data_IF_807621759167
#
_entry.id   IF_807621759167
#
_cell.length_a   1.000
_cell.length_b   1.000
_cell.length_c   1.000
_cell.angle_alpha   90.00
_cell.angle_beta   90.00
_cell.angle_gamma   90.00
#
_symmetry.space_group_name_H-M   'P 1'
#
loop_
_entity.id
_entity.type
_entity.pdbx_description
1 polymer ?
#
# COMPACT_ATOMS: atom_id res chain seq x y z
N UNK A 1 72.09 -38.90 -62.64
CA UNK A 1 71.34 -39.31 -61.13
C UNK A 1 71.61 -38.80 -59.71
N UNK A 2 70.78 -37.98 -59.79
CA UNK A 2 70.41 -38.03 -57.95
C UNK A 2 69.43 -37.07 -57.83
N UNK A 3 68.58 -37.83 -57.06
CA UNK A 3 67.07 -37.16 -56.94
C UNK A 3 67.24 -36.66 -55.92
N UNK A 4 66.17 -35.81 -55.60
CA UNK A 4 65.26 -35.05 -54.24
C UNK A 4 66.08 -34.98 -53.30
N UNK A 5 65.92 -33.31 -52.40
CA UNK A 5 64.47 -33.67 -52.14
C UNK A 5 64.08 -31.80 -51.43
N UNK A 6 62.57 -31.68 -51.60
CA UNK A 6 62.44 -30.19 -51.95
C UNK A 6 62.48 -30.16 -49.96
N UNK A 7 62.82 -29.22 -49.60
CA UNK A 7 62.70 -28.78 -47.97
C UNK A 7 61.59 -28.23 -47.58
N UNK A 8 60.45 -28.95 -47.47
CA UNK A 8 59.24 -28.57 -47.09
C UNK A 8 59.21 -27.24 -46.52
N UNK A 9 58.37 -26.48 -46.95
CA UNK A 9 58.04 -24.99 -46.52
C UNK A 9 57.03 -25.41 -45.48
N UNK A 10 57.61 -25.62 -43.59
CA UNK A 10 56.52 -25.78 -42.94
C UNK A 10 56.17 -24.02 -43.00
N UNK A 11 55.63 -23.22 -43.67
CA UNK A 11 54.88 -22.28 -43.09
C UNK A 11 53.82 -22.86 -41.89
N UNK A 12 54.16 -22.43 -40.32
CA UNK A 12 53.29 -22.96 -39.26
C UNK A 12 52.11 -21.51 -39.44
N UNK A 13 51.25 -21.87 -40.04
CA UNK A 13 49.72 -21.74 -40.01
C UNK A 13 49.45 -20.44 -38.66
N UNK A 14 50.16 -20.52 -37.46
CA UNK A 14 49.55 -20.19 -36.15
C UNK A 14 50.25 -18.49 -35.98
N UNK A 15 51.42 -18.38 -36.61
CA UNK A 15 51.78 -17.20 -36.20
C UNK A 15 51.55 -16.01 -36.36
N UNK A 16 50.11 -15.72 -37.27
CA UNK A 16 49.50 -14.45 -37.28
C UNK A 16 48.50 -14.35 -36.27
N UNK A 17 47.93 -15.77 -36.03
CA UNK A 17 46.59 -15.68 -34.87
C UNK A 17 47.29 -15.47 -33.65
N UNK A 18 48.66 -16.18 -33.03
CA UNK A 18 48.94 -16.04 -31.94
C UNK A 18 49.25 -13.92 -31.64
N UNK A 19 49.70 -13.47 -32.32
CA UNK A 19 50.02 -11.90 -32.42
C UNK A 19 48.23 -10.80 -32.13
N UNK A 20 47.39 -11.79 -32.90
CA UNK A 20 45.35 -11.41 -32.74
C UNK A 20 45.17 -11.72 -31.44
N UNK A 21 46.20 -12.96 -31.11
CA UNK A 21 45.32 -13.65 -29.33
C UNK A 21 46.49 -12.51 -28.24
N UNK A 22 47.48 -12.12 -28.74
CA UNK A 22 47.87 -11.50 -27.67
C UNK A 22 47.91 -10.05 -27.68
N UNK A 23 47.58 -9.55 -28.93
CA UNK A 23 46.55 -7.80 -28.71
C UNK A 23 45.31 -7.88 -28.48
N UNK A 24 44.61 -9.22 -28.25
CA UNK A 24 43.38 -9.19 -27.34
C UNK A 24 43.53 -9.29 -26.30
N UNK A 25 44.13 -10.07 -25.80
CA UNK A 25 44.45 -10.30 -24.14
C UNK A 25 45.03 -9.32 -23.41
N UNK A 26 45.73 -8.39 -24.60
CA UNK A 26 46.38 -7.20 -23.54
C UNK A 26 45.11 -5.77 -23.99
N UNK A 27 44.08 -5.93 -24.80
CA UNK A 27 43.20 -5.35 -25.18
C UNK A 27 42.14 -5.44 -23.65
N UNK A 28 41.79 -6.98 -23.47
CA UNK A 28 40.88 -7.38 -21.95
C UNK A 28 41.77 -6.87 -21.20
N UNK A 29 42.88 -7.25 -21.03
CA UNK A 29 43.70 -7.02 -19.65
C UNK A 29 43.78 -5.35 -19.39
N UNK A 30 43.80 -4.18 -20.13
CA UNK A 30 43.47 -3.05 -20.50
C UNK A 30 42.59 -2.51 -19.96
N UNK A 31 41.39 -3.47 -20.43
CA UNK A 31 39.50 -3.25 -20.25
C UNK A 31 39.35 -3.50 -18.50
N UNK A 32 39.89 -4.37 -18.36
CA UNK A 32 39.71 -5.03 -17.13
C UNK A 32 40.40 -4.08 -15.88
N UNK A 33 41.96 -3.69 -16.39
CA UNK A 33 42.39 -2.45 -15.67
C UNK A 33 41.37 -1.01 -15.22
N UNK A 34 41.19 -0.68 -16.20
CA UNK A 34 40.35 0.38 -16.45
C UNK A 34 38.89 0.45 -16.14
N UNK A 35 38.20 -1.03 -15.78
CA UNK A 35 37.03 -1.19 -15.33
C UNK A 35 37.21 -0.87 -13.90
N UNK A 36 36.19 -0.18 -13.51
CA UNK A 36 36.03 0.54 -11.84
C UNK A 36 35.70 -0.31 -11.43
N UNK A 37 36.33 -0.48 -10.04
CA UNK A 37 36.44 -2.35 -9.53
C UNK A 37 35.14 -1.79 -8.49
N UNK A 38 34.80 -0.62 -8.31
CA UNK A 38 33.77 -0.36 -7.11
C UNK A 38 32.04 -0.83 -7.72
N UNK A 39 31.72 -1.69 -8.96
CA UNK A 39 30.07 -2.12 -8.93
C UNK A 39 30.01 -3.29 -8.56
N UNK A 40 30.22 -3.97 -7.34
CA UNK A 40 29.42 -4.84 -6.57
C UNK A 40 27.99 -4.62 -6.62
N UNK A 41 27.33 -5.66 -6.47
CA UNK A 41 25.83 -5.75 -6.61
C UNK A 41 25.21 -5.54 -5.67
N UNK A 42 25.76 -5.07 -4.35
CA UNK A 42 25.54 -4.20 -3.19
C UNK A 42 25.48 -2.95 -3.23
N UNK A 43 26.10 -2.32 -4.29
CA UNK A 43 26.13 -0.76 -4.69
C UNK A 43 25.19 -0.73 -5.58
N UNK A 44 24.84 -1.21 -6.39
CA UNK A 44 23.74 -0.88 -7.47
C UNK A 44 22.48 -1.15 -6.74
N UNK A 45 21.80 -2.05 -5.38
CA UNK A 45 21.25 -2.31 -4.92
C UNK A 45 20.39 -1.41 -4.28
N UNK A 46 21.86 -1.00 -3.48
CA UNK A 46 21.97 0.49 -2.78
C UNK A 46 21.59 1.91 -3.25
N UNK A 47 22.34 2.21 -4.78
CA UNK A 47 22.09 3.01 -5.31
C UNK A 47 20.39 2.78 -6.24
N UNK A 48 19.68 2.06 -6.01
CA UNK A 48 18.63 1.86 -6.64
C UNK A 48 17.66 2.07 -5.38
N UNK A 49 17.65 1.99 -4.51
CA UNK A 49 17.24 1.72 -2.87
C UNK A 49 17.23 3.46 -2.51
N UNK A 50 18.54 4.21 -2.79
CA UNK A 50 18.49 5.58 -2.31
C UNK A 50 17.54 6.38 -3.34
N UNK A 51 17.49 6.03 -5.20
CA UNK A 51 16.62 6.72 -5.65
C UNK A 51 15.34 6.28 -5.58
N UNK A 52 15.05 5.28 -5.55
CA UNK A 52 13.64 5.07 -4.82
C UNK A 52 13.07 5.95 -3.86
N UNK A 53 14.37 5.72 -2.65
CA UNK A 53 13.71 7.18 -1.52
C UNK A 53 13.81 8.69 -1.71
N UNK A 54 14.52 8.59 -2.72
CA UNK A 54 14.57 10.21 -3.01
C UNK A 54 13.26 10.42 -4.37
N UNK A 55 12.87 9.29 -4.74
CA UNK A 55 11.27 9.69 -5.32
C UNK A 55 10.21 9.31 -4.79
N UNK A 56 10.46 9.19 -3.71
CA UNK A 56 9.62 8.97 -2.56
C UNK A 56 9.41 10.63 -1.99
N UNK A 57 10.47 10.83 -1.54
CA UNK A 57 10.32 12.16 -0.81
C UNK A 57 9.94 13.21 -1.82
N UNK A 58 10.37 13.12 -3.23
CA UNK A 58 9.64 14.09 -3.83
C UNK A 58 8.16 13.94 -4.13
N UNK A 59 7.86 12.93 -4.20
CA UNK A 59 6.20 12.89 -4.29
C UNK A 59 5.92 13.45 -3.18
N UNK A 60 6.37 12.97 -2.24
CA UNK A 60 5.85 13.03 -0.42
C UNK A 60 5.69 15.25 -0.35
N UNK A 61 6.65 15.53 -0.97
CA UNK A 61 6.99 17.41 -0.74
C UNK A 61 5.82 17.88 -1.76
N UNK A 62 5.78 17.32 -3.14
CA UNK A 62 4.84 17.77 -4.01
C UNK A 62 3.16 17.58 -3.46
N UNK A 63 3.31 16.44 -2.63
CA UNK A 63 1.62 16.04 -2.35
C UNK A 63 1.34 17.17 -1.06
N UNK A 64 2.57 17.01 -0.42
CA UNK A 64 2.34 18.31 1.25
C UNK A 64 1.99 19.89 0.75
N UNK A 65 3.20 19.85 -0.63
CA UNK A 65 2.66 21.57 -1.01
C UNK A 65 1.52 21.61 -1.79
N UNK A 66 0.79 20.63 -2.62
CA UNK A 66 -0.47 20.54 -2.92
C UNK A 66 -1.45 20.64 -2.23
N UNK A 67 -1.61 20.25 -0.54
CA UNK A 67 -2.03 20.24 0.23
C UNK A 67 -2.44 21.40 1.04
N UNK A 68 -1.39 21.90 1.05
CA UNK A 68 -1.30 23.35 2.06
C UNK A 68 -1.07 24.52 1.40
N UNK A 69 -0.89 24.32 -0.08
CA UNK A 69 -0.88 25.79 -0.30
C UNK A 69 -2.08 25.87 -1.63
N UNK A 70 -1.96 27.10 -2.08
CA UNK A 70 -2.93 27.65 -2.84
C UNK A 70 -2.59 27.83 -3.97
N UNK A 71 -3.57 27.06 -5.34
CA UNK A 71 -2.87 27.15 -6.25
C UNK A 71 -4.04 27.00 -7.57
N UNK A 72 -3.99 26.65 -8.84
CA UNK A 72 -4.93 26.50 -9.92
C UNK A 72 -5.17 25.16 -10.43
N UNK A 73 -6.04 24.65 -10.18
CA UNK A 73 -6.77 23.05 -10.95
C UNK A 73 -6.73 22.87 -12.02
N UNK A 74 -7.36 23.70 -12.50
CA UNK A 74 -7.63 24.48 -13.79
C UNK A 74 -7.92 26.07 -14.09
N UNK A 75 -7.42 26.74 -14.58
CA UNK A 75 -7.86 28.17 -14.82
C UNK A 75 -8.75 28.59 -15.70
N UNK A 76 -8.66 27.21 -17.16
CA UNK A 76 -9.56 27.72 -17.90
C UNK A 76 -11.28 27.60 -17.70
N UNK A 77 -11.13 26.39 -16.80
CA UNK A 77 -12.57 26.52 -15.86
C UNK A 77 -13.01 26.95 -15.03
N UNK A 78 -11.72 28.21 -14.21
CA UNK A 78 -11.67 29.16 -13.21
C UNK A 78 -12.05 27.94 -11.56
N UNK A 79 -11.07 26.92 -11.81
CA UNK A 79 -11.46 26.23 -10.81
C UNK A 79 -9.77 26.41 -9.79
N UNK A 80 -9.98 26.78 -8.69
CA UNK A 80 -8.58 26.91 -7.62
C UNK A 80 -8.74 25.91 -6.75
N UNK A 81 -7.47 25.34 -6.16
CA UNK A 81 -7.53 24.68 -5.15
C UNK A 81 -7.35 25.32 -3.65
N UNK A 82 -8.04 25.05 -2.95
CA UNK A 82 -7.64 25.72 -1.07
C UNK A 82 -6.79 24.73 -0.87
N UNK A 83 -6.00 25.35 0.15
CA UNK A 83 -5.66 24.26 1.25
C UNK A 83 -6.68 24.00 2.38
N UNK A 84 -6.67 22.38 2.46
CA UNK A 84 -7.47 21.33 2.89
C UNK A 84 -8.19 21.97 4.40
N UNK A 85 -7.01 22.77 5.18
CA UNK A 85 -7.24 23.19 6.55
C UNK A 85 -8.79 24.34 6.47
N UNK A 86 -8.62 24.90 5.53
CA UNK A 86 -8.99 26.32 5.49
C UNK A 86 -10.68 25.87 4.48
N UNK A 87 -10.36 24.68 3.37
CA UNK A 87 -11.33 23.82 3.32
C UNK A 87 -12.47 23.13 4.18
N UNK A 88 -11.58 22.75 5.15
CA UNK A 88 -12.38 22.29 6.16
C UNK A 88 -13.43 23.31 6.95
N UNK A 89 -12.59 24.23 7.74
CA UNK A 89 -13.33 25.28 7.95
C UNK A 89 -14.68 26.01 7.46
N UNK A 90 -14.33 26.08 6.06
CA UNK A 90 -15.28 26.54 4.81
C UNK A 90 -15.90 25.50 5.59
N UNK A 91 -16.58 24.16 5.18
CA UNK A 91 -16.84 22.84 4.92
C UNK A 91 -18.07 23.33 6.52
N UNK A 92 -16.96 23.44 7.77
CA UNK A 92 -18.02 23.53 8.74
C UNK A 92 -18.95 24.81 9.23
N UNK A 93 -18.55 25.85 8.90
CA UNK A 93 -19.24 27.25 8.76
C UNK A 93 -20.63 26.46 7.69
N UNK A 94 -20.41 26.17 6.83
CA UNK A 94 -21.35 25.78 5.86
C UNK A 94 -22.54 24.61 6.26
N UNK A 95 -21.72 23.45 6.70
CA UNK A 95 -22.45 22.32 7.33
C UNK A 95 -23.32 22.99 8.69
N UNK A 96 -22.96 24.31 9.89
CA UNK A 96 -23.69 24.90 10.71
C UNK A 96 -24.89 25.53 10.30
N UNK A 97 -24.56 25.92 9.12
CA UNK A 97 -25.61 26.67 8.30
C UNK A 97 -26.68 26.07 7.79
N UNK A 98 -26.55 24.76 7.53
CA UNK A 98 -27.20 24.00 7.14
C UNK A 98 -28.02 23.11 8.06
N UNK A 99 -29.62 22.94 8.25
CA UNK A 99 -30.07 21.82 9.21
C UNK A 99 -29.93 20.16 8.81
N UNK A 100 -29.71 19.59 10.03
CA UNK A 100 -29.43 18.16 10.06
C UNK A 100 -30.28 17.42 9.67
N UNK A 101 -30.08 16.56 8.34
CA UNK A 101 -31.24 15.64 7.60
C UNK A 101 -30.99 14.71 8.78
N UNK A 102 -32.43 14.61 8.71
CA UNK A 102 -32.73 13.53 9.48
C UNK A 102 -32.28 12.45 9.10
N UNK A 103 -31.56 11.47 9.87
CA UNK A 103 -31.18 9.80 9.65
C UNK A 103 -32.23 8.84 9.05
N UNK A 104 -32.23 8.57 8.04
CA UNK A 104 -33.14 7.45 7.19
C UNK A 104 -33.19 6.50 8.81
N UNK A 105 -34.04 5.29 8.52
CA UNK A 105 -33.95 4.56 9.52
C UNK A 105 -33.50 3.32 9.24
N UNK A 106 -32.96 3.41 10.47
CA UNK A 106 -31.67 1.98 10.79
C UNK A 106 -32.35 0.40 10.40
N UNK A 107 -33.21 -0.04 9.20
CA UNK A 107 -33.60 -1.24 8.58
C UNK A 107 -32.63 -2.45 9.67
N UNK A 108 -32.88 -2.47 10.69
CA UNK A 108 -32.00 -3.79 11.45
C UNK A 108 -32.26 -4.73 10.63
N UNK A 109 -31.30 -5.21 9.93
CA UNK A 109 -31.80 -6.97 8.98
C UNK A 109 -31.47 -7.70 10.00
N UNK A 110 -32.38 -8.46 10.33
CA UNK A 110 -32.40 -9.57 11.50
C UNK A 110 -31.73 -10.65 10.87
N UNK A 111 -30.42 -10.71 11.67
CA UNK A 111 -29.33 -11.73 11.50
C UNK A 111 -30.16 -12.73 10.77
N UNK A 112 -31.01 -13.37 10.79
CA UNK A 112 -31.79 -14.60 9.88
C UNK A 112 -31.74 -13.71 8.29
N UNK A 113 -31.83 -13.02 7.81
CA UNK A 113 -32.06 -12.57 6.46
C UNK A 113 -30.42 -12.46 6.09
N UNK A 114 -29.75 -12.04 6.69
CA UNK A 114 -27.94 -12.07 6.11
C UNK A 114 -27.82 -13.60 5.84
N UNK A 115 -27.90 -14.73 6.07
CA UNK A 115 -28.08 -16.05 5.67
C UNK A 115 -28.59 -16.54 4.45
N UNK A 116 -30.15 -15.82 4.73
CA UNK A 116 -31.07 -16.15 3.45
C UNK A 116 -30.48 -15.56 2.15
N UNK A 117 -30.23 -14.33 1.84
CA UNK A 117 -29.55 -13.90 1.04
C UNK A 117 -28.57 -14.68 0.03
N UNK A 118 -27.95 -15.55 0.21
CA UNK A 118 -26.90 -16.25 -0.19
C UNK A 118 -25.91 -15.20 -1.08
N UNK A 119 -25.96 -14.11 -0.98
CA UNK A 119 -24.87 -13.04 -1.74
C UNK A 119 -24.14 -12.59 -0.62
N UNK A 120 -23.18 -12.83 -0.07
CA UNK A 120 -22.50 -11.73 0.97
C UNK A 120 -22.19 -10.02 0.24
N UNK A 121 -22.51 -8.78 0.99
CA UNK A 121 -22.30 -7.51 0.56
C UNK A 121 -21.35 -7.22 0.32
N UNK A 122 -20.15 -8.17 0.70
CA UNK A 122 -18.50 -7.93 1.04
C UNK A 122 -17.90 -9.44 0.39
N UNK A 123 -16.54 -9.08 -0.37
CA UNK A 123 -16.18 -10.27 -0.41
C UNK A 123 -15.76 -11.11 0.96
N UNK A 124 -15.97 -12.02 0.85
CA UNK A 124 -15.88 -13.07 2.14
C UNK A 124 -14.08 -13.03 2.05
N UNK A 125 -13.67 -12.02 2.88
CA UNK A 125 -11.90 -12.61 3.47
C UNK A 125 -12.42 -13.58 4.46
N UNK A 126 -11.77 -14.66 4.43
CA UNK A 126 -11.84 -16.07 5.44
C UNK A 126 -11.49 -15.39 6.53
N UNK A 127 -12.62 -15.19 7.45
CA UNK A 127 -12.43 -14.60 8.96
C UNK A 127 -11.91 -16.09 9.80
N UNK A 128 -10.59 -16.20 10.06
CA UNK A 128 -9.75 -16.90 11.03
C UNK A 128 -10.57 -16.97 11.93
N UNK A 129 -11.83 -18.06 12.76
CA UNK A 129 -11.96 -17.91 13.87
C UNK A 129 -11.37 -17.58 15.43
N UNK A 130 -9.99 -18.04 14.83
CA UNK A 130 -9.31 -17.96 16.14
C UNK A 130 -9.05 -16.66 16.57
N UNK A 131 -7.94 -15.41 15.03
CA UNK A 131 -8.07 -14.40 15.07
C UNK A 131 -9.48 -13.90 16.02
N UNK A 132 -10.39 -13.80 15.49
CA UNK A 132 -11.66 -13.37 16.18
C UNK A 132 -11.45 -13.72 17.38
N UNK A 133 -11.43 -14.93 17.82
CA UNK A 133 -11.97 -15.24 19.46
C UNK A 133 -10.49 -14.27 20.51
N UNK A 134 -9.12 -14.52 19.58
CA UNK A 134 -8.08 -13.88 20.16
C UNK A 134 -8.49 -12.28 20.07
N UNK A 135 -8.77 -11.46 19.55
CA UNK A 135 -9.46 -9.83 19.32
C UNK A 135 -10.25 -9.85 20.37
N UNK A 136 -11.26 -10.87 20.76
CA UNK A 136 -12.39 -10.66 21.76
C UNK A 136 -11.55 -10.83 23.22
N UNK A 137 -10.94 -11.89 23.49
CA UNK A 137 -9.69 -11.71 24.16
C UNK A 137 -9.15 -10.96 24.74
N UNK A 138 -7.97 -10.26 23.80
CA UNK A 138 -7.20 -8.98 24.12
C UNK A 138 -8.60 -7.57 24.27
N UNK A 139 -9.52 -7.77 23.68
CA UNK A 139 -10.68 -6.59 24.39
C UNK A 139 -11.11 -6.70 25.92
N UNK A 140 -10.49 -7.81 26.29
CA UNK A 140 -10.90 -7.67 28.07
C UNK A 140 -12.66 -7.78 27.90
N UNK A 141 -13.47 -8.55 26.93
CA UNK A 141 -14.63 -8.77 27.39
C UNK A 141 -14.82 -10.07 28.14
N UNK A 142 -15.05 -9.91 29.48
CA UNK A 142 -15.07 -10.91 29.96
C UNK A 142 -16.38 -11.83 30.18
N UNK A 143 -16.65 -13.03 29.90
CA UNK A 143 -17.85 -13.70 29.40
C UNK A 143 -18.88 -13.37 30.35
N UNK A 144 -20.27 -13.10 29.75
CA UNK A 144 -21.11 -13.09 29.51
C UNK A 144 -21.90 -14.10 30.08
N UNK A 145 -21.57 -14.75 31.08
CA UNK A 145 -22.47 -16.11 31.53
C UNK A 145 -23.95 -16.01 31.08
N UNK A 146 -24.10 -17.37 30.32
CA UNK A 146 -25.52 -17.54 29.72
C UNK A 146 -26.21 -17.83 31.23
N UNK A 147 -27.44 -17.62 31.48
CA UNK A 147 -28.69 -17.90 32.33
C UNK A 147 -28.59 -17.63 33.40
N UNK A 148 -29.87 -16.87 34.44
CA UNK A 148 -30.59 -17.07 35.15
C UNK A 148 -31.91 -16.67 34.80
N UNK A 149 -32.72 -17.14 35.07
CA UNK A 149 -34.35 -17.09 34.40
C UNK A 149 -35.12 -15.91 34.53
N UNK A 150 -36.10 -15.66 33.95
CA UNK A 150 -37.40 -15.08 34.21
C UNK A 150 -37.84 -14.59 35.49
N UNK A 151 -37.99 -13.18 35.55
CA UNK A 151 -39.14 -12.46 36.24
C UNK A 151 -40.07 -11.29 35.47
N UNK A 152 -40.91 -12.37 35.59
CA UNK A 152 -42.21 -11.43 35.27
C UNK A 152 -43.41 -11.90 36.80
N UNK A 153 -44.31 -11.27 36.55
CA UNK A 153 -44.74 -9.79 36.95
C UNK A 153 -45.67 -9.13 37.72
N UNK A 154 -44.72 -8.21 38.38
CA UNK A 154 -45.13 -6.97 39.61
C UNK A 154 -46.95 -6.40 39.41
N UNK A 155 -48.20 -6.84 39.64
CA UNK A 155 -48.81 -5.76 39.06
C UNK A 155 -49.41 -4.24 39.84
N UNK A 156 -49.77 -4.05 38.75
CA UNK A 156 -50.37 -2.71 38.59
C UNK A 156 -50.96 -2.18 39.96
N UNK A 157 -51.02 -1.47 41.01
CA UNK A 157 -51.52 -0.96 41.72
C UNK A 157 -52.15 0.30 41.55
N UNK A 158 -53.51 0.87 41.47
CA UNK A 158 -54.15 2.09 41.18
C UNK A 158 -53.97 3.06 41.78
N UNK A 159 -54.60 4.24 41.58
CA UNK A 159 -53.82 5.82 41.63
C UNK A 159 -54.42 6.30 43.74
N UNK A 160 -53.82 6.89 44.47
CA UNK A 160 -54.22 7.30 45.37
C UNK A 160 -54.71 8.59 44.78
N UNK A 161 -56.09 9.16 45.05
CA UNK A 161 -57.12 10.25 44.69
C UNK A 161 -58.33 9.34 45.92
N UNK A 162 -58.98 11.07 46.49
CA UNK A 162 -58.44 12.15 46.14
C UNK A 162 -58.50 13.04 47.84
N UNK A 163 -58.42 14.07 47.85
CA UNK A 163 -59.54 15.29 48.74
C UNK A 163 -59.04 16.17 48.83
N UNK A 164 -60.05 17.12 48.09
CA UNK A 164 -60.58 18.54 48.09
C UNK A 164 -61.11 19.28 49.47
N UNK A 165 -60.48 20.22 50.18
CA UNK A 165 -61.27 21.09 50.29
C UNK A 165 -60.42 21.93 51.28
#
# INVERSE_FOLDING_TARGET
MNRNSPLSERRHPYLPGLWLAAGFLGLASLALLLRPVGVTPDTILEKAAMERWERLQKLKTNQLADVTTYGWVDQAKGVARIPVAQAMDLTIAKLRAQNPKPAYPITIIAGSAITAAAYPLYPEVPVDAGAMAAALAADGAAAVNPSAPAAKPAPAAKPASPEKK
#
